data_IF_603331798370
#
_entry.id   IF_603331798370
#
_cell.length_a   1.000
_cell.length_b   1.000
_cell.length_c   1.000
_cell.angle_alpha   90.00
_cell.angle_beta   90.00
_cell.angle_gamma   90.00
#
_symmetry.space_group_name_H-M   'P 1'
#
loop_
_entity.id
_entity.type
_entity.pdbx_description
1 polymer ?
#
# COMPACT_ATOMS: atom_id res chain seq x y z
N UNK A 1 -11.13 -5.20 7.37
CA UNK A 1 -10.31 -6.54 7.84
C UNK A 1 -8.99 -5.99 7.94
N UNK A 2 -8.36 -5.67 8.66
CA UNK A 2 -7.06 -5.75 8.47
C UNK A 2 -6.39 -6.80 8.69
N UNK A 3 -5.42 -6.99 7.53
CA UNK A 3 -4.48 -8.16 7.94
C UNK A 3 -3.41 -7.42 8.79
N UNK A 4 -3.23 -7.90 9.67
CA UNK A 4 -1.80 -7.70 10.84
C UNK A 4 -1.07 -8.52 10.79
N UNK A 5 -0.05 -8.39 9.51
CA UNK A 5 0.99 -9.50 9.03
C UNK A 5 1.97 -10.17 10.55
N UNK A 6 1.52 -10.92 10.89
CA UNK A 6 2.18 -11.43 12.60
C UNK A 6 3.06 -12.46 11.95
N UNK A 7 4.67 -12.13 12.31
CA UNK A 7 5.74 -12.86 11.82
C UNK A 7 6.46 -13.40 13.24
N UNK A 8 6.40 -14.97 12.87
CA UNK A 8 7.50 -15.64 14.42
C UNK A 8 8.84 -15.52 13.62
N UNK A 9 9.54 -14.68 14.71
CA UNK A 9 11.23 -14.19 14.35
C UNK A 9 11.55 -15.68 15.15
N UNK A 10 12.00 -16.58 13.97
CA UNK A 10 12.68 -17.72 14.70
C UNK A 10 14.15 -17.09 15.49
N UNK A 11 14.73 -17.44 16.50
CA UNK A 11 15.62 -16.84 17.09
C UNK A 11 16.79 -17.79 16.81
N UNK A 12 17.79 -17.22 16.03
CA UNK A 12 19.24 -17.84 14.83
C UNK A 12 20.15 -18.07 16.55
N UNK A 13 20.14 -17.88 17.50
CA UNK A 13 20.53 -18.04 18.73
C UNK A 13 20.10 -18.80 20.12
N UNK A 14 18.65 -20.19 19.36
CA UNK A 14 18.79 -20.83 20.39
C UNK A 14 17.91 -20.52 21.88
N UNK A 15 18.23 -19.23 22.12
CA UNK A 15 18.64 -18.99 23.41
C UNK A 15 16.95 -19.59 24.33
N UNK A 16 17.08 -20.45 24.96
CA UNK A 16 15.86 -20.80 25.77
C UNK A 16 15.80 -19.71 26.72
N UNK A 17 14.46 -19.78 27.64
CA UNK A 17 14.10 -18.74 28.81
C UNK A 17 15.05 -19.19 30.16
N UNK A 18 15.50 -20.62 30.20
CA UNK A 18 16.30 -21.00 31.10
C UNK A 18 17.63 -20.30 31.30
N UNK A 19 18.10 -20.25 29.96
CA UNK A 19 19.51 -19.22 29.79
C UNK A 19 19.50 -18.04 30.26
N UNK A 20 18.31 -17.58 30.20
CA UNK A 20 17.81 -16.15 30.41
C UNK A 20 18.04 -16.00 31.99
N UNK A 21 17.28 -16.56 32.38
CA UNK A 21 16.95 -17.13 34.21
C UNK A 21 18.18 -17.05 34.40
N UNK A 22 19.73 -18.33 34.10
CA UNK A 22 20.41 -18.32 34.68
C UNK A 22 21.30 -17.04 34.81
N UNK A 23 21.33 -16.01 33.50
CA UNK A 23 21.90 -14.80 33.26
C UNK A 23 21.42 -13.94 34.22
N UNK A 24 20.16 -13.90 34.54
CA UNK A 24 19.93 -13.13 35.67
C UNK A 24 19.88 -13.14 37.03
N UNK A 25 20.22 -14.79 37.52
CA UNK A 25 20.11 -15.13 38.68
C UNK A 25 21.71 -14.54 39.20
N UNK A 26 22.76 -14.63 38.23
CA UNK A 26 24.37 -14.05 38.28
C UNK A 26 24.26 -12.75 38.70
N UNK A 27 22.89 -11.87 38.57
CA UNK A 27 23.07 -10.08 38.76
C UNK A 27 22.38 -9.91 39.59
N UNK A 28 21.71 -10.63 40.32
CA UNK A 28 20.38 -10.65 41.37
C UNK A 28 19.52 -11.70 41.99
N UNK A 29 18.73 -11.97 42.98
CA UNK A 29 17.98 -12.85 43.34
C UNK A 29 16.43 -12.35 43.08
N UNK A 30 16.11 -12.64 41.50
CA UNK A 30 15.02 -12.65 40.79
C UNK A 30 13.61 -13.98 41.35
N UNK A 31 12.68 -13.72 41.61
CA UNK A 31 11.44 -14.85 42.02
C UNK A 31 10.47 -14.58 40.85
N UNK A 32 10.71 -15.58 39.92
CA UNK A 32 9.66 -15.35 38.56
C UNK A 32 8.20 -16.21 39.42
N UNK A 33 7.30 -15.54 38.84
CA UNK A 33 5.82 -15.90 39.58
C UNK A 33 5.44 -16.30 37.92
N UNK A 34 5.33 -17.61 38.24
CA UNK A 34 5.04 -18.43 36.77
C UNK A 34 3.55 -18.17 36.06
N UNK A 35 2.87 -17.74 37.06
CA UNK A 35 1.36 -17.69 36.79
C UNK A 35 0.99 -17.26 35.18
N UNK A 36 1.61 -17.09 34.61
CA UNK A 36 0.53 -16.21 33.21
C UNK A 36 0.46 -17.51 32.66
N UNK A 37 -0.80 -17.62 32.49
CA UNK A 37 -1.88 -18.56 31.55
C UNK A 37 -2.37 -17.78 30.35
N UNK A 38 -1.41 -17.28 29.31
CA UNK A 38 -1.70 -16.27 28.26
C UNK A 38 -1.66 -18.22 27.06
N UNK A 39 -2.63 -18.06 26.61
CA UNK A 39 -2.52 -19.32 25.43
C UNK A 39 -1.61 -19.00 24.29
N UNK A 40 -0.87 -19.69 24.30
CA UNK A 40 0.12 -19.76 22.94
C UNK A 40 -0.49 -19.62 21.71
N UNK A 41 -0.59 -18.62 20.99
CA UNK A 41 -1.24 -18.13 20.06
C UNK A 41 -0.76 -18.57 18.31
N UNK A 42 -0.59 -19.51 18.37
CA UNK A 42 -0.28 -20.66 17.36
C UNK A 42 1.27 -20.93 17.20
N UNK A 43 1.29 -22.12 16.42
CA UNK A 43 2.51 -22.68 15.78
C UNK A 43 2.26 -23.16 14.39
N UNK A 44 3.36 -22.63 13.63
CA UNK A 44 3.70 -22.84 12.09
C UNK A 44 5.13 -23.39 11.50
N UNK A 45 4.57 -24.58 11.11
CA UNK A 45 5.70 -25.32 10.68
C UNK A 45 7.18 -24.80 10.11
N UNK A 46 6.87 -23.83 9.68
CA UNK A 46 8.28 -23.40 8.17
C UNK A 46 9.49 -22.26 8.51
N UNK A 47 10.03 -23.04 8.77
CA UNK A 47 11.64 -22.39 9.89
C UNK A 47 12.28 -21.13 8.87
N UNK A 48 12.03 -21.21 7.43
CA UNK A 48 12.98 -20.29 6.38
C UNK A 48 12.30 -19.13 5.50
N UNK A 49 10.68 -18.85 6.13
CA UNK A 49 10.18 -18.23 5.38
C UNK A 49 10.30 -16.55 5.15
N UNK A 50 10.82 -15.86 6.26
CA UNK A 50 11.75 -15.00 6.38
C UNK A 50 12.65 -14.01 5.78
N UNK A 51 13.62 -15.06 6.14
CA UNK A 51 15.26 -15.01 5.51
C UNK A 51 14.97 -14.92 3.85
N UNK A 52 14.63 -15.44 3.26
CA UNK A 52 14.22 -15.65 1.78
C UNK A 52 13.63 -14.48 1.43
N UNK A 53 12.21 -13.90 2.14
CA UNK A 53 11.62 -13.37 1.50
C UNK A 53 11.48 -12.10 1.52
N UNK A 54 12.44 -11.47 2.88
CA UNK A 54 12.49 -10.08 3.65
C UNK A 54 13.78 -10.10 3.89
N UNK A 55 15.11 -10.68 3.58
CA UNK A 55 16.38 -10.53 4.18
C UNK A 55 16.75 -10.20 5.17
N UNK A 56 15.81 -10.31 6.46
CA UNK A 56 15.76 -10.48 7.85
C UNK A 56 16.49 -10.60 8.61
N UNK A 57 17.48 -10.83 9.10
CA UNK A 57 18.28 -10.81 10.27
C UNK A 57 18.59 -10.37 11.96
N UNK A 58 18.70 -11.30 13.18
CA UNK A 58 18.94 -10.34 13.98
C UNK A 58 20.05 -10.46 14.51
N UNK A 59 20.73 -9.31 14.81
CA UNK A 59 21.92 -8.78 14.73
C UNK A 59 22.35 -8.78 16.00
N UNK A 60 21.79 -9.11 17.27
CA UNK A 60 21.65 -8.37 18.56
C UNK A 60 21.73 -9.74 19.62
N UNK A 61 22.40 -10.34 20.21
CA UNK A 61 21.68 -11.35 21.17
C UNK A 61 21.59 -11.05 22.22
N UNK A 62 19.92 -10.99 22.59
CA UNK A 62 19.55 -10.54 24.43
C UNK A 62 20.42 -11.26 25.06
N UNK A 63 20.83 -12.19 25.15
CA UNK A 63 22.28 -12.52 26.48
C UNK A 63 23.08 -11.66 26.77
N UNK A 64 23.67 -10.87 25.49
CA UNK A 64 24.92 -9.97 25.97
C UNK A 64 24.59 -8.60 26.74
N UNK A 65 23.36 -8.38 25.75
CA UNK A 65 23.45 -6.72 26.04
C UNK A 65 22.16 -6.88 27.52
N UNK A 66 21.99 -8.31 28.45
CA UNK A 66 21.06 -7.87 28.93
C UNK A 66 21.52 -7.34 30.16
N UNK A 67 22.79 -7.49 30.73
CA UNK A 67 23.45 -6.88 31.91
C UNK A 67 23.31 -5.32 32.00
N UNK A 68 23.86 -4.87 30.66
CA UNK A 68 23.46 -3.05 30.57
C UNK A 68 22.04 -2.26 30.26
N UNK A 69 21.22 -3.44 29.61
CA UNK A 69 19.93 -3.36 30.04
C UNK A 69 19.19 -3.54 31.25
N UNK A 70 20.02 -4.23 32.19
CA UNK A 70 19.62 -4.55 33.98
C UNK A 70 20.11 -3.12 34.41
N UNK A 71 21.16 -2.80 33.74
CA UNK A 71 21.90 -1.01 34.53
C UNK A 71 21.22 -0.35 34.60
N UNK A 72 20.65 -0.01 32.76
CA UNK A 72 20.16 0.97 32.54
C UNK A 72 18.85 1.51 33.04
N UNK A 73 17.98 -0.14 33.51
CA UNK A 73 17.05 -0.15 34.37
C UNK A 73 17.03 0.41 35.59
N UNK A 74 18.27 -0.15 36.45
CA UNK A 74 18.31 0.09 38.03
C UNK A 74 18.51 2.10 37.96
N UNK A 75 19.37 2.40 36.89
CA UNK A 75 19.54 3.47 36.57
C UNK A 75 18.32 4.81 36.83
N UNK A 76 17.29 4.54 35.76
CA UNK A 76 16.03 5.08 35.64
C UNK A 76 15.33 4.63 36.99
N UNK A 77 15.57 3.51 37.62
CA UNK A 77 14.28 3.00 39.09
C UNK A 77 15.03 4.48 40.22
N UNK A 78 16.21 4.32 40.38
CA UNK A 78 17.38 5.20 41.27
C UNK A 78 16.81 6.38 41.26
N UNK A 79 16.77 7.09 40.26
CA UNK A 79 16.51 9.15 40.03
C UNK A 79 14.87 9.18 40.70
N UNK A 80 13.86 8.53 41.33
CA UNK A 80 12.46 9.14 41.87
C UNK A 80 12.92 8.91 43.99
N UNK A 81 13.72 8.61 44.32
CA UNK A 81 13.47 8.28 46.08
C UNK A 81 13.95 9.38 46.99
N UNK A 82 14.10 10.66 46.58
CA UNK A 82 14.42 11.25 47.27
C UNK A 82 13.44 11.92 47.94
N UNK A 83 12.77 12.15 49.19
CA UNK A 83 11.26 12.88 49.62
C UNK A 83 11.22 13.84 50.37
N UNK A 84 12.61 14.84 50.04
CA UNK A 84 12.82 16.18 51.01
C UNK A 84 12.30 17.27 49.68
N UNK A 85 12.50 16.81 48.20
CA UNK A 85 11.97 17.89 46.98
C UNK A 85 10.44 17.41 46.54
N UNK A 86 9.60 17.35 47.54
CA UNK A 86 8.44 16.99 46.97
C UNK A 86 7.54 18.07 46.68
N UNK A 87 7.77 19.71 47.50
CA UNK A 87 7.02 20.60 47.09
C UNK A 87 7.29 22.00 46.27
N UNK A 88 9.02 21.23 46.85
CA UNK A 88 9.90 22.35 45.23
C UNK A 88 9.24 21.22 44.14
N UNK A 89 8.97 20.34 43.72
CA UNK A 89 8.87 19.58 42.78
C UNK A 89 7.69 19.82 42.09
N UNK A 90 6.51 19.66 43.14
CA UNK A 90 5.38 20.69 42.64
C UNK A 90 5.27 21.57 42.11
N UNK A 91 5.67 22.53 42.67
CA UNK A 91 5.75 23.95 41.99
C UNK A 91 6.44 24.13 40.47
N UNK A 92 8.11 23.66 40.79
CA UNK A 92 8.52 22.86 39.34
C UNK A 92 7.95 22.44 38.68
N UNK A 93 6.85 21.31 38.67
CA UNK A 93 6.52 20.45 37.76
C UNK A 93 5.01 21.56 37.11
N UNK A 94 4.22 21.99 38.06
CA UNK A 94 3.28 22.71 37.76
C UNK A 94 3.67 24.01 36.25
N UNK A 95 5.11 24.88 36.60
CA UNK A 95 5.67 25.41 36.50
C UNK A 95 6.23 24.94 34.53
N UNK A 96 6.84 23.42 35.04
CA UNK A 96 6.93 22.83 33.44
C UNK A 96 5.78 22.17 33.03
N UNK A 97 4.98 22.36 33.59
CA UNK A 97 3.30 21.95 32.24
C UNK A 97 3.16 23.09 31.37
N UNK A 98 4.15 24.35 31.54
CA UNK A 98 3.78 25.29 30.88
C UNK A 98 5.53 25.67 30.18
N UNK A 99 5.98 25.19 28.97
CA UNK A 99 7.14 24.62 28.14
C UNK A 99 8.09 26.50 28.32
N UNK A 100 7.20 27.98 28.25
CA UNK A 100 7.26 29.60 28.38
C UNK A 100 7.84 29.57 29.24
N UNK A 101 6.83 29.01 30.69
CA UNK A 101 7.08 29.44 31.75
C UNK A 101 8.96 28.97 32.11
N UNK A 102 8.99 27.89 31.77
CA UNK A 102 10.43 27.17 32.43
C UNK A 102 11.41 28.16 31.35
N UNK A 103 11.23 28.59 30.12
CA UNK A 103 11.93 29.55 29.22
C UNK A 103 12.45 30.98 29.57
N UNK A 104 11.37 31.25 30.20
CA UNK A 104 11.84 32.51 31.31
C UNK A 104 11.79 32.66 32.55
N UNK A 105 12.18 31.48 33.25
CA UNK A 105 12.72 31.38 34.15
C UNK A 105 14.18 31.10 34.16
N UNK A 106 14.57 30.23 32.94
CA UNK A 106 16.07 30.09 32.34
C UNK A 106 16.64 31.33 32.16
N UNK A 107 15.48 32.48 31.61
CA UNK A 107 16.08 34.15 31.23
C UNK A 107 16.31 34.47 32.70
N UNK A 108 15.42 34.48 33.72
CA UNK A 108 15.59 35.56 34.73
C UNK A 108 16.73 34.78 35.50
N UNK A 109 17.27 33.23 35.94
CA UNK A 109 17.99 32.92 36.36
C UNK A 109 19.82 33.42 35.41
N UNK A 110 19.63 33.00 34.07
CA UNK A 110 20.82 33.55 33.36
C UNK A 110 21.04 35.38 33.31
N UNK A 111 19.57 35.84 33.86
CA UNK A 111 19.99 37.64 34.20
C UNK A 111 20.36 37.75 35.52
N UNK A 112 20.13 37.27 36.17
CA UNK A 112 21.33 37.21 37.64
C UNK A 112 22.83 37.02 37.75
N UNK A 113 22.91 35.63 36.98
CA UNK A 113 24.32 34.88 36.92
C UNK A 113 24.84 36.04 35.97
N UNK A 114 24.37 36.43 35.27
CA UNK A 114 24.82 37.91 34.29
C UNK A 114 25.00 39.14 35.14
N UNK A 115 24.62 39.03 36.54
CA UNK A 115 24.47 40.66 36.81
C UNK A 115 25.71 40.12 38.20
N UNK A 116 25.73 39.43 38.67
CA UNK A 116 26.87 38.40 39.45
C UNK A 116 28.13 38.29 38.88
N UNK A 117 27.89 38.14 37.77
CA UNK A 117 29.50 37.85 36.80
C UNK A 117 29.87 39.64 36.91
N UNK A 118 29.19 40.59 36.26
CA UNK A 118 29.21 41.89 36.14
C UNK A 118 29.65 42.36 37.51
N UNK A 119 29.20 42.42 38.69
CA UNK A 119 29.66 42.47 40.06
C UNK A 119 31.17 42.19 40.05
N UNK A 120 31.71 41.40 39.84
CA UNK A 120 32.92 40.17 40.12
C UNK A 120 33.67 41.04 39.33
N UNK A 121 33.01 40.90 37.90
CA UNK A 121 34.18 41.72 36.93
C UNK A 121 34.54 43.13 37.02
N UNK A 122 33.65 44.17 37.94
CA UNK A 122 34.02 45.17 37.61
C UNK A 122 35.24 45.65 38.60
N UNK A 123 35.63 44.81 39.85
CA UNK A 123 36.83 44.47 40.59
C UNK A 123 38.22 44.96 39.80
N UNK A 124 38.13 44.06 38.12
CA UNK A 124 39.04 44.14 37.55
C UNK A 124 39.13 44.78 36.27
N UNK A 125 39.83 46.24 36.84
CA UNK A 125 40.46 47.23 35.88
C UNK A 125 40.38 47.19 34.35
N UNK A 126 40.64 46.13 33.77
CA UNK A 126 41.26 46.00 32.71
C UNK A 126 40.10 44.88 31.74
N UNK A 127 38.99 44.44 32.72
CA UNK A 127 37.81 44.00 31.67
C UNK A 127 36.70 44.52 31.66
N UNK A 128 36.69 45.90 31.68
CA UNK A 128 35.59 46.98 32.09
C UNK A 128 35.48 47.91 30.52
N UNK A 129 35.89 47.02 29.47
CA UNK A 129 36.10 47.44 27.84
C UNK A 129 34.45 46.17 27.58
N UNK A 130 34.68 45.09 28.49
CA UNK A 130 33.98 44.01 27.85
C UNK A 130 32.35 44.07 28.33
N UNK A 131 31.31 44.52 27.93
CA UNK A 131 29.77 44.45 28.18
C UNK A 131 29.75 43.07 27.99
N UNK A 132 29.41 42.57 29.50
CA UNK A 132 28.98 41.13 30.22
C UNK A 132 27.79 41.47 29.61
N UNK A 133 26.83 42.52 29.67
CA UNK A 133 25.36 42.98 29.36
C UNK A 133 24.69 42.61 27.75
N UNK A 134 25.89 43.38 26.80
CA UNK A 134 25.73 43.03 25.91
C UNK A 134 25.66 41.24 25.46
N UNK A 135 26.64 41.32 25.91
CA UNK A 135 26.87 39.21 25.72
C UNK A 135 25.65 38.36 26.81
N UNK A 136 25.23 38.80 27.45
CA UNK A 136 24.20 38.48 27.76
C UNK A 136 22.70 38.24 26.96
N UNK A 137 22.85 39.54 26.13
CA UNK A 137 21.51 40.10 25.56
C UNK A 137 21.64 38.81 23.93
N UNK A 138 23.42 38.94 23.53
CA UNK A 138 23.49 38.17 22.40
C UNK A 138 22.90 36.75 22.13
N UNK A 139 23.84 36.20 23.85
CA UNK A 139 23.48 34.46 23.91
C UNK A 139 21.59 34.55 24.20
N UNK A 140 21.04 35.27 24.91
CA UNK A 140 19.67 34.99 24.93
C UNK A 140 18.82 35.01 23.83
N UNK A 141 19.22 36.26 22.72
CA UNK A 141 18.49 36.17 21.06
C UNK A 141 18.73 35.30 20.38
N UNK A 142 20.34 34.53 20.45
CA UNK A 142 20.60 33.52 19.29
C UNK A 142 20.02 32.22 19.75
N UNK A 143 20.06 31.53 21.33
CA UNK A 143 19.39 30.57 21.57
C UNK A 143 17.84 30.42 21.96
N UNK A 144 17.20 31.89 22.46
CA UNK A 144 15.35 31.89 22.71
C UNK A 144 14.88 32.34 21.33
N UNK A 145 15.30 33.66 20.42
CA UNK A 145 14.72 33.89 18.89
C UNK A 145 14.38 35.20 19.78
N UNK A 146 13.49 36.08 18.94
CA UNK A 146 13.57 37.42 18.63
C UNK A 146 12.40 38.34 19.90
N UNK A 147 11.41 37.31 20.72
CA UNK A 147 10.60 37.47 21.53
C UNK A 147 11.78 37.77 23.11
N UNK A 148 12.15 36.58 23.09
CA UNK A 148 12.50 36.68 24.46
C UNK A 148 14.43 37.52 24.52
N UNK A 149 14.90 38.03 23.22
CA UNK A 149 15.57 38.60 22.91
C UNK A 149 15.67 40.20 23.11
N UNK A 150 14.27 40.46 23.10
CA UNK A 150 13.63 42.04 23.22
C UNK A 150 13.97 42.11 24.88
N UNK A 151 12.85 40.63 25.45
CA UNK A 151 12.70 40.74 26.99
C UNK A 151 13.87 40.65 27.73
N UNK A 152 15.33 40.12 27.29
CA UNK A 152 16.58 40.42 27.96
C UNK A 152 17.15 41.38 27.40
N UNK A 153 17.20 42.28 26.17
CA UNK A 153 17.61 43.69 26.37
C UNK A 153 16.81 44.87 26.75
N UNK A 154 15.22 44.49 27.07
CA UNK A 154 14.77 45.64 28.46
C UNK A 154 14.94 45.01 29.66
N UNK A 155 15.65 43.89 30.47
CA UNK A 155 15.75 43.47 31.65
C UNK A 155 17.26 43.67 31.78
N UNK A 156 18.48 43.96 30.90
CA UNK A 156 19.16 44.25 30.27
C UNK A 156 19.45 45.98 31.36
N UNK A 157 17.97 47.04 30.45
CA UNK A 157 18.25 48.20 30.76
C UNK A 157 17.97 47.99 32.08
N UNK A 158 16.85 47.56 32.57
CA UNK A 158 16.83 47.73 33.97
C UNK A 158 17.59 46.72 34.88
N UNK A 159 18.10 46.07 35.00
CA UNK A 159 19.22 45.83 35.75
C UNK A 159 20.40 47.05 35.73
N UNK A 160 20.45 47.62 34.10
CA UNK A 160 21.19 49.18 34.34
C UNK A 160 20.86 50.14 35.59
N UNK A 161 19.59 50.36 35.27
CA UNK A 161 18.73 51.25 36.24
C UNK A 161 19.03 50.79 37.45
N UNK A 162 18.61 49.38 38.09
CA UNK A 162 19.34 48.93 39.11
C UNK A 162 20.57 49.05 39.97
N UNK A 163 21.82 48.54 39.26
CA UNK A 163 22.86 48.88 39.74
C UNK A 163 23.18 50.52 40.18
N UNK A 164 23.03 50.90 39.23
CA UNK A 164 23.42 52.36 39.71
C UNK A 164 22.60 52.96 40.64
N UNK A 165 21.08 52.68 41.16
CA UNK A 165 20.59 53.15 42.13
C UNK A 165 21.20 52.62 43.54
N UNK A 166 21.85 51.09 43.13
CA UNK A 166 22.79 50.66 44.35
C UNK A 166 24.14 50.92 44.59
N UNK A 167 24.49 51.75 43.47
CA UNK A 167 25.60 52.43 43.66
C UNK A 167 25.41 54.05 44.40
N UNK A 168 24.41 53.79 45.08
CA UNK A 168 23.87 55.18 45.32
C UNK A 168 23.99 56.57 44.31
N UNK A 169 23.63 56.67 43.31
CA UNK A 169 23.38 57.62 42.09
C UNK A 169 21.67 57.59 41.76
N UNK A 170 21.63 59.21 41.92
CA UNK A 170 20.19 59.68 41.24
C UNK A 170 20.12 58.99 40.05
N UNK A 171 18.69 58.59 39.85
CA UNK A 171 17.75 58.11 38.35
C UNK A 171 17.82 59.32 37.36
N UNK A 172 18.29 60.97 37.13
CA UNK A 172 18.32 61.81 36.38
C UNK A 172 19.78 61.45 35.72
N UNK A 173 20.87 60.69 36.52
CA UNK A 173 22.07 60.54 35.96
C UNK A 173 22.46 60.07 34.96
N UNK A 174 21.33 58.92 35.05
CA UNK A 174 21.12 58.07 33.99
C UNK A 174 20.81 58.35 32.30
N UNK A 175 19.79 59.23 32.47
CA UNK A 175 19.06 59.61 31.49
C UNK A 175 20.21 60.48 30.72
N UNK A 176 20.65 61.65 31.67
CA UNK A 176 21.87 63.33 31.09
C UNK A 176 23.03 62.17 30.54
N UNK A 177 23.37 61.05 30.87
CA UNK A 177 24.73 60.49 30.38
C UNK A 177 25.08 60.15 29.23
N UNK A 178 25.20 60.62 28.08
CA UNK A 178 25.49 60.65 26.84
C UNK A 178 26.47 59.37 26.71
N UNK A 179 27.00 58.54 27.48
CA UNK A 179 27.68 57.52 27.10
C UNK A 179 26.88 56.27 27.62
N UNK A 180 25.87 56.36 28.41
CA UNK A 180 25.22 55.24 28.77
C UNK A 180 23.82 55.03 27.83
N UNK A 181 23.47 55.96 27.17
CA UNK A 181 22.04 56.00 26.17
C UNK A 181 23.06 55.02 25.07
N UNK A 182 24.21 54.95 24.44
CA UNK A 182 24.72 54.76 23.26
C UNK A 182 24.39 53.40 23.68
N UNK A 183 24.49 52.52 25.01
CA UNK A 183 25.07 51.05 25.03
C UNK A 183 22.98 50.84 25.34
N UNK A 184 22.25 51.82 25.57
CA UNK A 184 20.48 51.08 25.34
C UNK A 184 20.31 50.83 24.15
N UNK A 185 20.80 51.98 23.05
CA UNK A 185 20.49 51.60 21.74
C UNK A 185 21.20 50.28 21.10
N UNK A 186 22.43 50.26 21.56
CA UNK A 186 23.15 48.79 21.08
C UNK A 186 22.73 47.50 21.50
N UNK A 187 22.01 47.53 22.56
CA UNK A 187 21.53 46.10 23.67
C UNK A 187 20.25 46.01 22.68
N UNK A 188 19.57 47.05 22.34
CA UNK A 188 18.00 46.85 21.55
C UNK A 188 18.74 46.29 19.83
N UNK A 189 19.25 46.94 19.15
CA UNK A 189 19.89 46.58 17.91
C UNK A 189 20.29 45.30 17.63
N UNK A 190 21.13 44.66 18.77
CA UNK A 190 21.84 43.52 18.83
C UNK A 190 20.63 42.56 19.06
N UNK A 191 19.42 42.86 20.10
CA UNK A 191 18.70 41.75 19.82
C UNK A 191 17.75 41.72 18.97
N UNK A 192 17.44 42.87 17.89
CA UNK A 192 16.69 42.71 17.05
C UNK A 192 17.25 41.51 15.97
N UNK A 193 18.93 42.56 15.51
CA UNK A 193 19.05 41.74 14.09
C UNK A 193 19.42 40.31 15.18
N UNK A 194 19.95 39.94 16.26
CA UNK A 194 20.14 38.32 16.28
C UNK A 194 19.06 37.54 16.41
N UNK A 195 17.51 38.07 17.16
CA UNK A 195 16.90 37.78 17.11
C UNK A 195 16.07 37.22 15.66
N UNK A 196 15.94 38.49 14.50
CA UNK A 196 15.15 38.17 13.31
C UNK A 196 16.29 36.84 12.79
N UNK A 197 17.44 37.22 12.91
CA UNK A 197 18.30 35.95 11.99
C UNK A 197 18.01 34.67 12.72
N UNK A 198 17.73 34.24 13.80
CA UNK A 198 17.18 33.28 14.45
C UNK A 198 15.95 32.88 14.13
N UNK A 199 15.22 33.36 14.34
CA UNK A 199 13.51 33.44 13.12
C UNK A 199 13.84 33.02 12.20
N UNK A 200 14.91 33.20 10.80
CA UNK A 200 15.18 32.67 9.55
C UNK A 200 15.81 31.67 10.03
N UNK A 201 16.41 31.38 10.55
CA UNK A 201 17.03 29.92 10.90
C UNK A 201 15.96 28.83 11.38
N UNK A 202 15.03 29.22 11.76
CA UNK A 202 13.78 28.49 12.11
C UNK A 202 12.73 27.82 11.61
N UNK A 203 12.59 28.98 10.94
CA UNK A 203 11.58 29.16 9.70
C UNK A 203 12.32 28.05 8.56
N UNK A 204 13.52 28.37 8.32
CA UNK A 204 13.80 27.37 6.81
C UNK A 204 13.90 26.34 7.96
N UNK A 205 14.50 25.50 8.82
CA UNK A 205 14.46 24.51 9.25
C UNK A 205 13.57 24.08 8.80
N UNK A 206 12.06 24.39 9.46
CA UNK A 206 10.76 23.91 9.59
C UNK A 206 10.40 23.84 8.21
N UNK A 207 10.86 24.64 7.42
CA UNK A 207 10.96 24.64 5.94
C UNK A 207 11.31 23.04 5.31
N UNK A 208 12.49 22.70 5.96
CA UNK A 208 13.32 21.60 5.22
C UNK A 208 12.70 20.55 5.67
N UNK A 209 12.25 20.65 7.10
CA UNK A 209 11.11 19.17 7.49
C UNK A 209 10.63 19.03 6.78
N UNK A 210 9.40 19.55 6.75
CA UNK A 210 8.34 19.81 5.45
C UNK A 210 8.58 19.33 4.29
N UNK A 211 9.73 20.00 3.74
CA UNK A 211 9.88 19.23 2.33
C UNK A 211 10.64 17.65 2.30
N UNK A 212 10.95 17.61 3.51
CA UNK A 212 11.82 15.95 3.67
C UNK A 212 10.62 15.21 3.74
N UNK A 213 9.65 15.44 4.55
CA UNK A 213 8.54 14.82 5.11
C UNK A 213 7.61 14.53 3.35
N UNK A 214 7.76 15.81 2.98
CA UNK A 214 6.77 15.56 1.49
C UNK A 214 7.85 14.70 1.01
N UNK A 215 9.19 14.80 0.39
CA UNK A 215 9.82 13.74 -0.22
C UNK A 215 9.90 12.37 0.25
N UNK A 216 9.30 12.10 0.97
CA UNK A 216 9.10 10.67 2.39
C UNK A 216 7.93 10.45 1.61
N UNK A 217 6.93 10.77 1.55
CA UNK A 217 5.88 10.70 1.05
C UNK A 217 5.63 10.54 -0.44
N UNK A 218 6.12 11.06 -1.39
CA UNK A 218 6.54 10.87 -2.68
C UNK A 218 7.09 9.66 -2.68
N UNK A 219 8.75 9.24 -1.95
CA UNK A 219 8.87 7.84 -2.30
C UNK A 219 8.34 6.93 -2.12
N UNK A 220 6.93 6.96 -1.05
CA UNK A 220 6.04 6.39 -0.47
C UNK A 220 4.92 5.53 -1.71
N UNK A 221 4.10 6.68 -2.37
CA UNK A 221 3.52 6.37 -3.38
C UNK A 221 4.03 6.01 -4.60
N UNK A 222 5.78 6.59 -5.11
CA UNK A 222 6.11 6.17 -5.74
C UNK A 222 6.26 4.08 -6.12
N UNK A 223 7.04 3.80 -4.45
CA UNK A 223 6.68 2.63 -4.20
C UNK A 223 5.72 1.83 -4.77
N UNK A 224 4.37 2.61 -4.34
CA UNK A 224 3.24 1.56 -4.21
C UNK A 224 2.85 1.57 -5.72
N UNK A 225 2.95 2.73 -6.43
CA UNK A 225 2.65 2.45 -7.82
C UNK A 225 3.73 1.63 -8.49
N UNK A 226 5.03 1.40 -8.62
CA UNK A 226 5.75 0.48 -8.55
C UNK A 226 5.35 -1.35 -8.31
N UNK A 227 4.87 -1.37 -7.20
CA UNK A 227 4.05 -2.45 -7.11
C UNK A 227 2.95 -2.70 -8.32
N UNK A 228 1.95 -1.66 -7.58
CA UNK A 228 0.68 -2.08 -8.69
C UNK A 228 1.34 -2.03 -10.16
N UNK A 229 2.21 -2.23 -11.06
CA UNK A 229 2.93 -1.94 -12.06
C UNK A 229 3.22 -3.08 -11.95
N UNK A 230 4.04 -3.96 -10.88
CA UNK A 230 4.74 -5.47 -11.10
C UNK A 230 3.40 -6.54 -11.17
N UNK A 231 2.34 -5.58 -10.22
CA UNK A 231 1.38 -6.62 -10.42
C UNK A 231 0.62 -6.86 -11.35
N UNK A 232 0.26 -4.99 -12.01
CA UNK A 232 -0.76 -5.57 -13.54
C UNK A 232 0.16 -6.43 -14.60
N UNK A 233 1.62 -6.16 -14.71
CA UNK A 233 2.15 -7.31 -15.08
C UNK A 233 2.21 -8.25 -15.25
N UNK A 234 1.87 -8.74 -14.01
CA UNK A 234 2.09 -10.52 -13.65
C UNK A 234 0.94 -10.71 -13.77
N UNK A 235 -0.12 -9.99 -13.57
CA UNK A 235 -1.56 -10.79 -14.03
C UNK A 235 -1.63 -10.94 -15.71
N UNK A 236 -1.27 -9.43 -16.71
CA UNK A 236 -1.25 -9.29 -17.52
C UNK A 236 -0.52 -10.93 -18.41
N UNK A 237 0.69 -11.37 -17.71
CA UNK A 237 1.48 -11.91 -18.04
C UNK A 237 0.95 -13.53 -17.66
N UNK A 238 -0.29 -13.79 -16.89
CA UNK A 238 -1.08 -14.58 -16.50
C UNK A 238 -1.80 -14.98 -17.05
N UNK A 239 -2.66 -13.73 -18.06
CA UNK A 239 -3.60 -13.61 -19.17
C UNK A 239 -2.83 -14.55 -19.96
N UNK A 240 -2.03 -13.78 -20.44
CA UNK A 240 -1.16 -14.43 -21.97
C UNK A 240 -0.91 -15.77 -22.04
N UNK A 241 -0.43 -16.64 -21.06
CA UNK A 241 0.27 -17.76 -20.53
C UNK A 241 -1.52 -18.60 -20.40
N UNK A 242 -2.48 -18.08 -19.70
CA UNK A 242 -3.66 -18.92 -20.27
C UNK A 242 -4.51 -18.44 -21.17
N UNK A 243 -4.31 -17.38 -22.01
CA UNK A 243 -4.67 -17.36 -23.75
C UNK A 243 -3.62 -18.53 -24.37
N UNK A 244 -1.97 -18.56 -24.53
CA UNK A 244 -1.55 -19.78 -24.84
C UNK A 244 -1.96 -20.93 -24.66
N UNK A 245 -2.42 -21.92 -23.03
CA UNK A 245 -3.19 -22.73 -22.97
C UNK A 245 -4.52 -22.69 -23.86
N UNK A 246 -5.19 -21.47 -23.99
CA UNK A 246 -6.71 -21.48 -24.61
C UNK A 246 -6.18 -21.73 -26.55
N UNK A 247 -5.34 -21.61 -27.27
CA UNK A 247 -4.45 -22.18 -28.50
C UNK A 247 -4.10 -23.62 -28.53
N UNK A 248 -3.90 -24.35 -27.17
CA UNK A 248 -3.86 -25.96 -27.30
C UNK A 248 -5.09 -26.41 -27.00
N UNK A 249 -5.88 -25.68 -26.72
CA UNK A 249 -7.43 -26.57 -26.45
C UNK A 249 -8.44 -26.44 -27.65
N UNK A 250 -8.07 -24.86 -27.94
CA UNK A 250 -8.65 -24.30 -29.49
C UNK A 250 -8.28 -25.54 -30.53
N UNK A 251 -7.19 -26.37 -30.51
CA UNK A 251 -6.34 -27.41 -31.69
C UNK A 251 -6.71 -28.49 -31.35
N UNK A 252 -7.21 -28.64 -30.24
CA UNK A 252 -7.71 -30.60 -29.55
C UNK A 252 -9.31 -30.03 -29.72
N UNK A 253 -9.99 -28.73 -29.44
CA UNK A 253 -11.22 -28.92 -29.71
C UNK A 253 -11.71 -29.09 -31.34
N UNK A 254 -10.97 -28.67 -32.44
CA UNK A 254 -10.65 -28.82 -33.88
C UNK A 254 -10.47 -29.75 -34.50
N UNK A 255 -9.89 -30.54 -33.82
CA UNK A 255 -9.19 -32.23 -33.73
C UNK A 255 -10.87 -32.94 -33.21
N UNK A 256 -11.63 -32.96 -32.21
CA UNK A 256 -12.35 -33.76 -31.79
C UNK A 256 -13.56 -33.30 -33.08
N UNK A 257 -13.70 -32.22 -33.54
CA UNK A 257 -14.94 -31.90 -33.78
C UNK A 257 -14.25 -32.38 -35.70
N UNK A 258 -13.23 -32.70 -35.85
CA UNK A 258 -13.58 -33.31 -37.69
C UNK A 258 -13.81 -34.61 -37.70
N UNK A 259 -14.97 -34.61 -38.19
CA UNK A 259 -15.99 -35.37 -38.44
C UNK A 259 -16.40 -35.38 -39.70
N UNK A 260 -16.55 -36.75 -40.52
CA UNK A 260 -16.66 -36.77 -41.90
C UNK A 260 -18.58 -37.12 -42.59
N UNK A 261 -19.09 -36.29 -41.08
CA UNK A 261 -20.41 -36.46 -41.36
C UNK A 261 -21.20 -34.96 -41.01
N UNK A 262 -21.99 -33.95 -41.09
CA UNK A 262 -22.83 -33.07 -40.56
C UNK A 262 -22.94 -33.33 -39.44
N UNK A 263 -23.94 -33.97 -39.33
CA UNK A 263 -24.74 -34.77 -37.95
C UNK A 263 -24.09 -34.87 -36.74
N UNK A 264 -22.44 -35.66 -37.29
CA UNK A 264 -21.55 -35.74 -36.11
C UNK A 264 -21.06 -34.74 -35.89
N UNK A 265 -20.79 -33.87 -36.39
CA UNK A 265 -20.12 -32.79 -36.54
C UNK A 265 -20.88 -32.26 -35.35
N UNK A 266 -22.31 -32.00 -35.17
CA UNK A 266 -23.30 -30.92 -34.98
C UNK A 266 -23.39 -32.20 -33.12
N UNK A 267 -23.26 -33.61 -33.38
CA UNK A 267 -23.67 -34.32 -31.99
C UNK A 267 -22.26 -33.78 -31.15
N UNK A 268 -21.21 -33.80 -31.73
CA UNK A 268 -19.68 -33.85 -31.08
C UNK A 268 -19.99 -32.25 -30.36
N UNK A 269 -19.90 -31.23 -31.31
CA UNK A 269 -20.54 -29.61 -30.91
C UNK A 269 -21.58 -29.58 -29.84
N UNK A 270 -22.43 -29.93 -29.92
CA UNK A 270 -23.37 -30.39 -28.60
C UNK A 270 -22.99 -31.22 -27.14
N UNK A 271 -22.27 -31.99 -27.49
CA UNK A 271 -21.51 -32.98 -26.07
C UNK A 271 -19.90 -31.90 -25.43
N UNK A 272 -19.41 -31.00 -26.58
CA UNK A 272 -18.38 -30.42 -25.79
C UNK A 272 -18.78 -29.17 -25.13
N UNK A 273 -19.94 -28.43 -26.12
CA UNK A 273 -20.65 -27.19 -25.02
C UNK A 273 -21.51 -27.48 -23.69
N UNK A 274 -22.10 -29.00 -24.37
CA UNK A 274 -22.36 -29.42 -22.50
C UNK A 274 -21.42 -29.91 -21.32
N UNK A 275 -20.35 -30.41 -21.94
CA UNK A 275 -19.09 -30.16 -20.98
C UNK A 275 -18.77 -28.95 -20.38
N UNK A 276 -18.31 -27.95 -21.31
CA UNK A 276 -17.68 -26.96 -20.83
C UNK A 276 -18.89 -26.40 -19.85
N UNK A 277 -19.76 -26.39 -20.50
CA UNK A 277 -20.96 -25.71 -19.36
C UNK A 277 -21.39 -26.21 -18.23
N UNK A 278 -21.63 -27.09 -18.27
CA UNK A 278 -21.90 -28.02 -17.06
C UNK A 278 -23.28 -28.17 -17.62
N UNK A 279 -24.13 -28.12 -18.43
CA UNK A 279 -25.14 -28.73 -18.56
C UNK A 279 -25.76 -29.41 -19.78
N UNK A 280 -27.02 -30.25 -19.23
CA UNK A 280 -27.60 -30.94 -20.34
C UNK A 280 -28.14 -30.38 -21.63
N UNK A 281 -28.65 -29.65 -20.89
CA UNK A 281 -29.71 -28.44 -21.98
C UNK A 281 -29.19 -27.63 -22.92
N UNK A 282 -28.56 -28.22 -23.86
CA UNK A 282 -27.94 -27.94 -25.36
C UNK A 282 -28.67 -28.56 -26.03
N UNK A 283 -29.24 -27.72 -27.38
CA UNK A 283 -29.67 -28.03 -28.21
C UNK A 283 -29.20 -27.56 -29.52
N UNK A 284 -29.36 -27.77 -30.63
CA UNK A 284 -28.64 -27.60 -32.05
C UNK A 284 -29.99 -27.04 -33.19
N UNK A 285 -31.15 -26.18 -33.46
CA UNK A 285 -31.54 -26.22 -34.55
C UNK A 285 -31.13 -25.82 -35.77
N UNK A 286 -31.23 -26.80 -36.82
CA UNK A 286 -31.78 -26.16 -38.51
C UNK A 286 -32.23 -24.70 -38.41
N UNK A 287 -31.75 -23.42 -39.25
CA UNK A 287 -32.58 -22.26 -39.57
C UNK A 287 -32.64 -22.50 -40.80
N UNK A 288 -33.09 -23.91 -41.91
CA UNK A 288 -33.34 -24.03 -42.90
C UNK A 288 -35.43 -23.58 -43.19
N UNK A 289 -35.34 -23.15 -44.53
CA UNK A 289 -36.76 -23.52 -44.95
C UNK A 289 -37.84 -24.27 -44.40
N UNK A 290 -37.42 -25.28 -44.45
CA UNK A 290 -38.21 -26.52 -44.03
C UNK A 290 -37.77 -26.88 -42.96
N UNK A 291 -36.95 -26.13 -41.81
CA UNK A 291 -37.35 -26.51 -40.55
C UNK A 291 -38.36 -26.23 -39.79
N UNK A 292 -38.43 -27.57 -38.46
CA UNK A 292 -39.74 -26.93 -37.39
C UNK A 292 -39.33 -25.67 -36.57
N UNK A 293 -38.42 -25.17 -36.68
CA UNK A 293 -37.85 -24.37 -35.53
C UNK A 293 -38.02 -22.57 -36.22
N UNK A 294 -39.19 -22.01 -35.98
CA UNK A 294 -39.23 -21.11 -36.65
C UNK A 294 -38.75 -19.42 -35.20
N UNK A 295 -37.93 -18.95 -36.36
CA UNK A 295 -36.92 -17.38 -35.41
C UNK A 295 -37.56 -16.55 -34.98
N UNK A 296 -38.70 -16.31 -36.02
CA UNK A 296 -39.50 -15.06 -36.09
C UNK A 296 -40.35 -15.05 -34.94
N UNK A 297 -40.69 -16.51 -33.77
CA UNK A 297 -41.42 -16.48 -32.57
C UNK A 297 -40.42 -15.24 -31.64
N UNK A 298 -39.23 -15.43 -32.24
CA UNK A 298 -38.13 -14.52 -30.90
C UNK A 298 -37.63 -13.53 -31.19
N UNK A 299 -38.28 -12.13 -31.77
CA UNK A 299 -37.91 -10.85 -32.64
C UNK A 299 -36.50 -10.66 -32.40
N UNK A 300 -36.65 -10.51 -30.77
CA UNK A 300 -35.39 -10.06 -30.22
C UNK A 300 -33.83 -10.88 -30.24
N UNK A 301 -34.21 -11.67 -30.68
CA UNK A 301 -32.71 -12.76 -30.30
C UNK A 301 -32.82 -12.40 -31.84
N UNK A 302 -33.71 -12.32 -33.14
CA UNK A 302 -33.59 -12.53 -34.42
C UNK A 302 -32.80 -11.25 -34.44
N UNK A 303 -33.05 -10.25 -33.83
CA UNK A 303 -32.68 -8.62 -34.18
C UNK A 303 -30.88 -9.08 -33.69
N UNK A 304 -30.14 -9.16 -32.77
CA UNK A 304 -29.11 -9.21 -32.12
C UNK A 304 -28.40 -10.42 -32.91
N UNK A 305 -29.20 -11.67 -33.24
CA UNK A 305 -28.05 -13.23 -34.03
C UNK A 305 -27.87 -12.59 -35.16
N UNK A 306 -28.08 -11.36 -35.74
CA UNK A 306 -27.73 -10.59 -37.43
C UNK A 306 -25.98 -9.92 -37.19
N UNK A 307 -26.00 -9.78 -35.86
CA UNK A 307 -24.61 -9.10 -36.21
C UNK A 307 -23.97 -10.03 -35.41
N UNK A 308 -23.64 -11.40 -35.71
CA UNK A 308 -22.58 -12.76 -35.59
C UNK A 308 -22.57 -12.64 -34.13
N UNK A 309 -22.84 -12.03 -33.19
CA UNK A 309 -22.72 -12.30 -31.55
C UNK A 309 -23.28 -12.94 -30.97
N UNK A 310 -22.67 -13.64 -30.12
CA UNK A 310 -23.57 -14.81 -28.62
C UNK A 310 -24.73 -13.81 -28.23
N UNK A 311 -25.81 -14.45 -28.87
CA UNK A 311 -26.63 -13.74 -27.88
C UNK A 311 -26.43 -14.14 -25.99
N UNK A 312 -26.58 -13.58 -24.92
CA UNK A 312 -27.10 -13.51 -23.74
C UNK A 312 -28.30 -13.26 -23.09
N UNK A 313 -29.17 -13.92 -22.56
CA UNK A 313 -29.67 -13.80 -21.74
C UNK A 313 -30.07 -13.04 -20.30
N UNK A 314 -29.17 -11.39 -20.56
CA UNK A 314 -29.09 -10.56 -19.19
C UNK A 314 -30.26 -10.42 -18.08
N UNK A 315 -31.54 -10.28 -19.14
CA UNK A 315 -32.88 -9.75 -18.73
C UNK A 315 -33.28 -10.66 -18.11
N UNK A 316 -33.28 -12.42 -17.70
CA UNK A 316 -33.64 -13.35 -18.02
C UNK A 316 -35.29 -13.34 -18.25
N UNK A 317 -35.14 -13.18 -19.53
CA UNK A 317 -36.52 -13.04 -20.34
C UNK A 317 -37.03 -14.63 -20.24
N UNK A 318 -38.95 -14.57 -19.78
CA UNK A 318 -38.75 -16.14 -20.01
C UNK A 318 -39.32 -16.89 -20.59
N UNK A 319 -39.10 -18.20 -21.35
CA UNK A 319 -39.27 -18.44 -22.63
C UNK A 319 -38.02 -18.14 -23.74
N UNK A 320 -37.07 -17.59 -23.01
CA UNK A 320 -35.94 -17.27 -23.87
C UNK A 320 -34.63 -18.70 -23.36
N UNK A 321 -33.39 -18.72 -24.80
CA UNK A 321 -32.64 -19.53 -23.92
C UNK A 321 -31.82 -18.57 -22.92
N UNK A 322 -30.57 -19.10 -22.37
CA UNK A 322 -29.33 -18.35 -21.41
C UNK A 322 -27.94 -18.27 -22.09
N UNK A 323 -27.73 -18.40 -23.29
CA UNK A 323 -27.53 -18.48 -24.55
C UNK A 323 -27.83 -18.74 -25.72
N UNK A 324 -28.05 -18.02 -26.75
CA UNK A 324 -27.95 -18.27 -28.30
C UNK A 324 -26.79 -18.09 -29.72
N UNK A 325 -26.58 -18.50 -29.93
CA UNK A 325 -25.39 -18.47 -31.16
C UNK A 325 -25.92 -19.31 -32.35
N UNK A 326 -25.84 -18.16 -33.45
CA UNK A 326 -25.98 -18.79 -34.83
C UNK A 326 -24.88 -19.22 -35.04
N UNK A 327 -24.61 -20.72 -36.11
CA UNK A 327 -24.02 -20.79 -36.70
C UNK A 327 -24.06 -21.02 -38.19
N UNK A 328 -23.49 -19.97 -38.95
CA UNK A 328 -23.29 -19.85 -40.34
C UNK A 328 -21.94 -20.31 -41.16
N UNK A 329 -22.07 -21.34 -41.97
CA UNK A 329 -21.50 -21.77 -42.75
C UNK A 329 -21.25 -21.53 -43.78
N UNK A 330 -19.97 -21.10 -44.55
CA UNK A 330 -20.24 -20.66 -45.99
C UNK A 330 -20.79 -21.07 -47.48
N UNK A 331 -21.19 -22.15 -46.70
CA UNK A 331 -21.75 -23.62 -48.17
C UNK A 331 -23.26 -23.07 -47.78
N UNK A 332 -23.63 -22.15 -47.08
CA UNK A 332 -25.22 -21.34 -46.68
C UNK A 332 -25.55 -22.36 -46.14
N UNK A 333 -25.46 -23.15 -44.57
CA UNK A 333 -25.65 -24.07 -44.13
C UNK A 333 -25.98 -23.17 -42.48
N UNK A 334 -27.13 -22.65 -41.96
CA UNK A 334 -27.58 -22.03 -40.84
C UNK A 334 -27.81 -23.27 -39.93
N UNK A 335 -27.69 -22.93 -38.67
CA UNK A 335 -27.86 -23.78 -37.83
C UNK A 335 -27.51 -22.44 -36.42
N UNK A 336 -28.75 -22.88 -35.10
CA UNK A 336 -29.01 -22.03 -34.10
C UNK A 336 -28.11 -22.98 -33.00
N UNK A 337 -27.21 -22.90 -32.11
CA UNK A 337 -26.82 -23.58 -30.70
C UNK A 337 -28.05 -22.36 -29.95
N UNK A 338 -28.61 -23.07 -29.03
CA UNK A 338 -29.39 -23.10 -28.05
C UNK A 338 -29.84 -23.75 -26.66
N UNK A 339 -29.23 -22.91 -26.03
CA UNK A 339 -28.44 -23.19 -24.36
C UNK A 339 -29.54 -22.81 -23.46
N UNK A 340 -30.77 -23.81 -22.34
CA UNK A 340 -31.73 -23.13 -22.17
C UNK A 340 -31.62 -22.96 -20.34
N UNK A 341 -30.32 -23.85 -19.99
CA UNK A 341 -29.95 -24.01 -18.07
C UNK A 341 -28.54 -23.51 -18.17
N UNK A 342 -27.91 -22.75 -17.60
CA UNK A 342 -26.63 -22.50 -16.84
C UNK A 342 -26.51 -22.04 -15.88
N UNK A 343 -25.51 -22.67 -14.80
CA UNK A 343 -25.33 -22.08 -13.52
C UNK A 343 -25.11 -21.00 -12.88
N UNK A 344 -25.41 -19.77 -12.65
CA UNK A 344 -25.04 -18.66 -12.66
C UNK A 344 -23.62 -18.32 -12.26
N UNK A 345 -23.05 -18.98 -11.33
CA UNK A 345 -21.26 -19.63 -11.74
C UNK A 345 -20.58 -19.37 -12.77
N UNK A 346 -21.46 -19.78 -14.20
CA UNK A 346 -20.84 -19.84 -15.06
C UNK A 346 -21.51 -19.00 -16.05
N UNK A 347 -21.35 -17.90 -15.78
CA UNK A 347 -21.86 -16.70 -16.35
C UNK A 347 -20.87 -15.99 -16.59
N UNK A 348 -19.73 -16.11 -17.70
CA UNK A 348 -18.79 -15.55 -17.20
C UNK A 348 -18.28 -14.80 -19.07
N UNK A 349 -17.26 -13.94 -18.90
CA UNK A 349 -17.09 -13.37 -20.60
C UNK A 349 -16.06 -14.49 -21.57
N UNK A 350 -15.45 -15.42 -20.48
CA UNK A 350 -14.69 -16.45 -20.47
C UNK A 350 -15.61 -17.53 -21.16
N UNK A 351 -16.74 -17.42 -20.78
CA UNK A 351 -17.29 -18.75 -21.23
C UNK A 351 -18.34 -18.67 -22.36
N UNK A 352 -18.38 -17.13 -22.92
CA UNK A 352 -19.01 -16.32 -24.27
C UNK A 352 -17.95 -16.15 -25.13
N UNK A 353 -16.54 -16.21 -25.06
CA UNK A 353 -15.92 -16.13 -25.95
C UNK A 353 -15.52 -17.43 -26.61
N UNK A 354 -15.42 -18.44 -25.65
CA UNK A 354 -15.56 -20.18 -25.35
C UNK A 354 -16.46 -20.17 -26.81
N UNK A 355 -17.53 -20.08 -26.43
CA UNK A 355 -19.10 -20.11 -27.39
C UNK A 355 -18.94 -19.29 -28.99
N UNK A 356 -18.21 -18.26 -28.95
CA UNK A 356 -17.96 -17.51 -29.95
C UNK A 356 -16.72 -18.52 -30.62
N UNK A 357 -16.09 -19.21 -30.15
CA UNK A 357 -14.80 -19.59 -31.01
C UNK A 357 -15.42 -21.07 -31.43
N UNK A 358 -16.02 -21.61 -30.26
CA UNK A 358 -16.28 -23.05 -30.67
C UNK A 358 -17.77 -22.76 -32.07
N UNK A 359 -18.42 -21.84 -32.31
CA UNK A 359 -18.91 -21.60 -33.37
C UNK A 359 -18.59 -21.25 -34.65
N UNK A 360 -17.63 -20.54 -34.64
CA UNK A 360 -16.40 -20.24 -35.82
C UNK A 360 -15.55 -21.66 -36.08
N UNK A 361 -15.37 -22.55 -35.48
CA UNK A 361 -14.88 -24.11 -35.59
C UNK A 361 -15.83 -24.87 -35.76
N UNK A 362 -16.84 -24.81 -35.37
CA UNK A 362 -18.13 -25.82 -35.76
C UNK A 362 -18.17 -25.12 -37.54
N UNK A 363 -18.77 -23.88 -38.25
CA UNK A 363 -19.02 -23.39 -39.00
C UNK A 363 -18.02 -24.42 -40.20
N UNK A 364 -16.90 -24.25 -39.63
CA UNK A 364 -15.41 -24.45 -40.65
C UNK A 364 -15.50 -25.74 -40.90
N UNK A 365 -16.12 -26.67 -39.56
CA UNK A 365 -15.72 -28.26 -39.79
C UNK A 365 -17.44 -28.41 -40.76
N UNK A 366 -18.17 -27.90 -40.48
CA UNK A 366 -19.29 -28.17 -41.07
C UNK A 366 -19.52 -28.12 -42.36
N UNK A 367 -18.54 -27.26 -42.94
CA UNK A 367 -18.19 -26.63 -44.52
C UNK A 367 -17.49 -28.12 -45.25
N UNK A 368 -16.53 -28.43 -44.45
CA UNK A 368 -15.62 -29.65 -44.60
C UNK A 368 -16.15 -30.52 -44.73
N UNK A 369 -17.17 -31.60 -44.06
CA UNK A 369 -18.06 -32.66 -43.74
C UNK A 369 -19.30 -32.34 -44.93
N UNK A 370 -19.53 -31.35 -45.41
CA UNK A 370 -20.82 -31.19 -46.48
C UNK A 370 -20.05 -31.30 -47.53
N UNK A 371 -18.99 -30.61 -47.70
CA UNK A 371 -18.07 -30.96 -48.99
C UNK A 371 -18.31 -32.59 -48.94
N UNK A 372 -17.67 -33.22 -47.98
CA UNK A 372 -16.88 -34.26 -48.11
C UNK A 372 -18.17 -35.42 -48.24
N UNK A 373 -19.36 -35.00 -48.14
CA UNK A 373 -20.54 -35.53 -47.88
C UNK A 373 -21.33 -35.71 -49.82
N UNK A 374 -20.85 -34.86 -50.00
CA UNK A 374 -21.50 -33.98 -51.39
C UNK A 374 -20.56 -34.86 -52.60
N UNK A 375 -19.22 -35.19 -51.89
CA UNK A 375 -18.29 -35.68 -52.85
C UNK A 375 -18.70 -36.96 -53.10
N UNK A 376 -18.88 -37.95 -51.69
CA UNK A 376 -19.09 -39.26 -51.55
C UNK A 376 -20.59 -39.75 -52.18
N UNK A 377 -21.27 -38.99 -51.93
CA UNK A 377 -22.48 -39.36 -52.61
C UNK A 377 -22.65 -39.09 -54.78
N UNK A 378 -22.10 -38.47 -54.88
CA UNK A 378 -21.66 -38.19 -56.11
C UNK A 378 -21.30 -39.05 -56.66
N UNK A 379 -19.82 -39.79 -56.40
CA UNK A 379 -19.34 -40.86 -56.59
C UNK A 379 -20.17 -42.45 -56.39
N UNK A 380 -21.30 -42.26 -55.34
CA UNK A 380 -22.30 -43.52 -55.68
C UNK A 380 -23.33 -43.28 -56.86
N UNK A 381 -23.74 -41.89 -56.60
CA UNK A 381 -24.48 -41.85 -57.79
C UNK A 381 -24.40 -42.25 -59.59
N UNK A 382 -22.89 -41.91 -59.92
CA UNK A 382 -21.97 -42.19 -60.65
C UNK A 382 -21.74 -44.01 -60.70
N UNK A 383 -21.60 -44.14 -59.56
CA UNK A 383 -21.74 -45.77 -59.37
C UNK A 383 -23.04 -46.35 -59.96
N UNK A 384 -24.60 -46.13 -59.49
CA UNK A 384 -25.49 -46.95 -59.70
C UNK A 384 -26.24 -45.98 -61.14
N UNK A 385 -25.88 -44.85 -61.48
CA UNK A 385 -25.88 -44.99 -63.10
C UNK A 385 -25.30 -46.11 -64.15
N UNK A 386 -24.47 -46.22 -63.76
CA UNK A 386 -24.37 -47.89 -64.54
C UNK A 386 -24.53 -49.23 -64.51
N UNK A 387 -25.83 -48.93 -64.45
CA UNK A 387 -26.23 -50.42 -64.93
C UNK A 387 -27.01 -50.69 -66.26
N UNK A 388 -26.43 -51.34 -67.22
CA UNK A 388 -27.43 -51.41 -68.45
C UNK A 388 -28.63 -51.84 -68.32
N UNK A 389 -29.65 -51.78 -68.52
CA UNK A 389 -30.70 -52.69 -68.45
C UNK A 389 -31.02 -52.94 -70.23
N UNK A 390 -30.81 -54.45 -70.77
CA UNK A 390 -30.68 -54.57 -71.71
C UNK A 390 -32.04 -54.52 -72.01
N UNK A 391 -31.70 -53.73 -73.82
CA UNK A 391 -33.41 -53.60 -74.92
C UNK A 391 -32.48 -54.94 -75.55
N UNK A 392 -32.77 -55.75 -75.82
CA UNK A 392 -33.07 -56.38 -77.51
C UNK A 392 -33.61 -56.38 -78.22
N UNK A 393 -33.50 -56.60 -79.78
CA UNK A 393 -34.66 -56.42 -80.53
C UNK A 393 -35.43 -55.30 -81.05
N UNK A 394 -35.63 -55.02 -82.63
CA UNK A 394 -35.27 -55.80 -83.34
C UNK A 394 -36.13 -55.37 -84.46
N UNK A 395 -35.55 -55.55 -86.05
CA UNK A 395 -36.07 -54.88 -86.95
C UNK A 395 -35.16 -53.92 -87.91
#
# INVERSE_FOLDING_TARGET
MHYILQFIIYNPFEITFQHIVAKLEDNGKIEIDSKSTAPCLYHSTDENNLRQRYGWFIHYSLLEDLADLYKDFIKESKKSNHPEFKHLKTAIYVMRSHKTYQKIAEILLAFFLSEALSMMLNDFNQLKMLDIRLLFVTLISTIFGTIYGIFAGLLSILGLFAATILSGGNWQSIVYNTDRWISFAAYMFVALICGIIQMKYQDEKEMLEKENQLLNEKNELLSISYEDAVYDREQLAQQVVSNQTGTSKLFSIFQQLDKPTVEAVLNETKKIVAEQLETDSVNIYSLSEFSGFNLNRYPILAEELKNDEVWVNKNLIPDYPVYALKIESASGLSYLLWIEDVSYSHLSLSRMHFLQMIGGATASMLDKAGYHQAFVNLKKTTVLGTTPNGIKYGG
#
